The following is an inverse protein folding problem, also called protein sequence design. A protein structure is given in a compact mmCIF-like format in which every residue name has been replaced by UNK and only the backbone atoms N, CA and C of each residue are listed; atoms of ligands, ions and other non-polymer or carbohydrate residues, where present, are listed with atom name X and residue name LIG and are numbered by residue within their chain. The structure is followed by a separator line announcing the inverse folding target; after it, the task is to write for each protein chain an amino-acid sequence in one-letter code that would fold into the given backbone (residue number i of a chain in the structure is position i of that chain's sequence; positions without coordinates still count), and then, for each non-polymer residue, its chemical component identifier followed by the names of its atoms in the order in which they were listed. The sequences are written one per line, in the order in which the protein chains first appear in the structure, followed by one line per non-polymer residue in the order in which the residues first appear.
data_IF_441348154673
#
_entry.id   IF_441348154673
#
_cell.length_a   1.000
_cell.length_b   1.000
_cell.length_c   1.000
_cell.angle_alpha   90.00
_cell.angle_beta   90.00
_cell.angle_gamma   90.00
#
_symmetry.space_group_name_H-M   'P 1'
#
loop_
_entity.id
_entity.type
_entity.pdbx_description
1 polymer ?
#
# COMPACT_ATOMS: atom_id res chain seq x y z
N UNK A 1 -4.53 -4.60 -29.64
CA UNK A 1 -5.22 -6.70 -29.26
C UNK A 1 -3.66 -7.23 -28.63
N UNK A 2 -3.78 -7.05 -27.06
CA UNK A 2 -2.29 -7.74 -26.50
C UNK A 2 -2.71 -8.34 -25.60
N UNK A 3 -3.60 -9.25 -25.28
CA UNK A 3 -4.20 -10.38 -25.00
C UNK A 3 -3.87 -11.79 -25.50
N UNK A 4 -3.48 -11.91 -26.43
CA UNK A 4 -3.76 -12.43 -27.35
C UNK A 4 -2.69 -14.08 -27.28
N UNK A 5 -1.04 -14.07 -26.61
CA UNK A 5 -0.33 -14.55 -26.33
C UNK A 5 -0.04 -15.90 -25.46
N UNK A 6 -0.55 -14.96 -24.19
CA UNK A 6 -0.40 -16.20 -22.96
C UNK A 6 -1.36 -16.52 -22.15
N UNK A 7 -2.50 -16.38 -22.69
CA UNK A 7 -3.91 -17.17 -21.90
C UNK A 7 -4.15 -16.59 -20.34
N UNK A 8 -3.52 -15.41 -20.10
CA UNK A 8 -3.62 -15.01 -18.55
C UNK A 8 -3.16 -13.45 -18.81
N UNK A 9 -3.97 -12.85 -17.72
CA UNK A 9 -4.07 -11.57 -17.60
C UNK A 9 -2.48 -11.27 -17.65
N UNK A 10 -1.69 -10.20 -18.05
CA UNK A 10 -0.75 -9.54 -17.52
C UNK A 10 -0.81 -8.63 -16.56
N UNK A 11 -1.05 -8.89 -15.11
CA UNK A 11 -0.59 -7.39 -14.19
C UNK A 11 0.37 -7.19 -14.16
N UNK A 12 0.37 -5.81 -14.55
CA UNK A 12 1.39 -4.87 -14.59
C UNK A 12 2.10 -5.05 -13.01
N UNK A 13 3.37 -5.19 -13.24
CA UNK A 13 4.62 -4.93 -12.07
C UNK A 13 4.74 -3.95 -11.40
N UNK A 14 4.21 -2.83 -12.15
CA UNK A 14 3.78 -1.40 -11.54
C UNK A 14 3.35 -1.65 -9.98
N UNK A 15 2.40 -2.63 -9.85
CA UNK A 15 1.10 -2.43 -8.46
C UNK A 15 2.57 -3.15 -7.19
N UNK A 16 3.28 -3.71 -7.76
CA UNK A 16 4.81 -4.47 -6.48
C UNK A 16 5.33 -3.18 -6.28
N UNK A 17 5.82 -2.43 -7.27
CA UNK A 17 6.64 -1.21 -6.87
C UNK A 17 5.46 -0.09 -5.81
N UNK A 18 4.41 0.13 -6.10
CA UNK A 18 3.14 1.24 -5.50
C UNK A 18 3.01 0.07 -4.62
N UNK A 19 2.56 -1.43 -3.64
CA UNK A 19 2.55 -1.83 -2.58
C UNK A 19 3.86 -1.50 -2.01
N UNK A 20 5.24 -1.88 -2.00
CA UNK A 20 6.41 -1.79 -1.28
C UNK A 20 6.13 -0.09 -0.94
N UNK A 21 6.13 0.92 -1.14
CA UNK A 21 6.17 2.26 -1.37
C UNK A 21 5.27 2.50 -0.35
N UNK A 22 3.61 2.12 -0.62
CA UNK A 22 2.79 2.18 0.85
C UNK A 22 3.21 1.43 1.97
N UNK A 23 3.97 0.17 1.84
CA UNK A 23 4.33 -0.50 3.11
C UNK A 23 5.48 0.39 3.53
N UNK A 24 6.35 0.90 2.91
CA UNK A 24 7.96 1.45 3.89
C UNK A 24 6.87 2.99 3.88
N UNK A 25 6.09 3.44 3.31
CA UNK A 25 5.20 4.83 4.37
C UNK A 25 4.53 4.85 5.93
N UNK A 26 4.15 2.96 5.89
CA UNK A 26 3.65 2.51 7.12
C UNK A 26 4.83 2.65 8.06
N UNK A 27 5.70 2.14 7.53
CA UNK A 27 6.99 1.75 8.34
C UNK A 27 7.09 2.85 9.18
N UNK A 28 7.71 4.06 8.32
CA UNK A 28 7.89 5.56 8.55
C UNK A 28 7.21 6.12 9.51
N UNK A 29 5.69 6.11 9.30
CA UNK A 29 4.76 6.57 10.04
C UNK A 29 5.00 5.71 11.61
N UNK A 30 5.16 4.51 11.64
CA UNK A 30 5.11 3.71 13.06
C UNK A 30 6.44 4.19 13.46
N UNK A 31 7.66 4.41 12.66
CA UNK A 31 8.58 5.05 13.36
C UNK A 31 8.38 6.36 14.17
N UNK A 32 7.97 7.48 13.68
CA UNK A 32 7.20 8.71 14.01
C UNK A 32 6.28 8.74 15.16
N UNK A 33 5.44 8.03 14.76
CA UNK A 33 4.70 7.24 16.11
C UNK A 33 5.81 7.28 17.59
N UNK A 34 6.76 6.12 17.56
CA UNK A 34 7.18 5.70 18.54
C UNK A 34 8.37 6.87 18.92
N UNK A 35 8.85 7.88 18.19
CA UNK A 35 10.05 8.59 18.41
C UNK A 35 8.67 10.15 19.13
N UNK A 36 7.66 9.99 19.00
CA UNK A 36 6.62 10.95 19.34
C UNK A 36 6.04 10.61 20.75
N UNK A 37 6.89 9.57 21.03
CA UNK A 37 5.87 8.95 22.42
C UNK A 37 4.85 8.31 22.17
N UNK A 38 4.01 7.94 21.12
CA UNK A 38 3.10 7.70 21.37
C UNK A 38 1.73 9.57 21.15
N UNK A 39 2.53 10.97 21.06
CA UNK A 39 1.86 11.93 20.66
C UNK A 39 1.12 11.68 19.56
N UNK A 40 -0.20 12.08 18.95
CA UNK A 40 -0.90 12.16 17.93
C UNK A 40 -1.18 10.60 17.61
N UNK A 41 -1.31 9.91 18.50
CA UNK A 41 -2.11 8.59 18.65
C UNK A 41 -3.01 7.98 17.37
N UNK A 42 -4.29 8.87 17.65
CA UNK A 42 -5.09 8.65 16.72
C UNK A 42 -5.22 9.44 15.28
N UNK A 43 -4.10 10.60 15.37
CA UNK A 43 -4.10 10.73 13.92
C UNK A 43 -2.93 9.65 12.65
N UNK A 44 -2.01 9.11 13.63
CA UNK A 44 -1.19 8.70 13.21
C UNK A 44 -2.02 6.62 12.94
N UNK A 45 -2.88 6.89 13.73
CA UNK A 45 -3.98 5.82 13.16
C UNK A 45 -4.59 5.56 12.45
N UNK A 46 -5.11 7.30 11.57
CA UNK A 46 -5.95 7.71 10.52
C UNK A 46 -5.13 7.08 9.28
N UNK A 47 -3.60 7.43 9.47
CA UNK A 47 -2.77 7.47 8.33
C UNK A 47 -2.45 5.87 7.85
N UNK A 48 -2.60 4.83 8.79
CA UNK A 48 -1.85 3.63 9.03
C UNK A 48 -3.39 3.05 8.68
N UNK A 49 -4.63 3.81 8.83
CA UNK A 49 -5.58 2.92 8.41
C UNK A 49 -5.77 3.30 6.62
N UNK A 50 -5.57 4.27 6.28
CA UNK A 50 -5.82 5.48 4.91
C UNK A 50 -5.07 4.57 3.96
N UNK A 51 -3.42 3.85 4.39
CA UNK A 51 -1.98 3.25 3.90
C UNK A 51 -3.03 1.77 3.75
N UNK A 52 -3.56 0.88 4.80
CA UNK A 52 -4.18 0.16 4.40
C UNK A 52 -5.52 -0.67 3.46
N UNK A 53 -6.07 0.69 3.64
CA UNK A 53 -7.33 0.70 2.58
C UNK A 53 -6.62 0.95 0.87
N UNK A 54 -5.65 1.47 0.84
CA UNK A 54 -5.12 2.05 -0.44
C UNK A 54 -4.52 0.68 -1.06
N UNK A 55 -3.70 -0.24 -0.08
CA UNK A 55 -2.64 -1.52 -0.33
C UNK A 55 -3.95 -2.57 -0.76
N UNK A 56 -5.60 -2.86 0.08
CA UNK A 56 -6.52 -3.15 -0.59
C UNK A 56 -7.34 -3.04 -2.02
N UNK A 57 -7.11 -1.82 -2.22
CA UNK A 57 -7.85 -1.44 -3.51
C UNK A 57 -6.50 -1.77 -4.54
N UNK A 58 -5.59 -1.28 -4.46
CA UNK A 58 -4.93 -2.15 -5.36
C UNK A 58 -5.05 -3.65 -5.40
N UNK A 59 -4.84 -4.46 -4.74
CA UNK A 59 -4.98 -6.06 -4.79
C UNK A 59 -6.59 -6.35 -5.55
N UNK A 60 -8.02 -5.28 -4.51
CA UNK A 60 -8.94 -6.12 -5.21
C UNK A 60 -8.85 -5.49 -7.24
N UNK A 61 -7.95 -4.47 -7.47
CA UNK A 61 -7.71 -3.98 -8.46
C UNK A 61 -7.57 -5.14 -9.49
N UNK A 62 -6.52 -6.17 -9.22
CA UNK A 62 -5.79 -6.93 -9.94
C UNK A 62 -6.44 -8.31 -10.33
N UNK A 63 -7.29 -9.00 -9.21
CA UNK A 63 -8.62 -9.60 -9.53
C UNK A 63 -9.34 -9.39 -10.43
#
# INVERSE_FOLDING_TARGET
MLRAALGRKIAPQTDHKLINELSRLGGLQKHLFKEGNGVGSKEYAEILQAIKAAIFRIEQKND
#
